data_IF_984910551555
#
_entry.id   IF_984910551555
#
_cell.length_a   1.000
_cell.length_b   1.000
_cell.length_c   1.000
_cell.angle_alpha   90.00
_cell.angle_beta   90.00
_cell.angle_gamma   90.00
#
_symmetry.space_group_name_H-M   'P 1'
#
loop_
_entity.id
_entity.type
_entity.pdbx_description
1 polymer ?
#
# COMPACT_ATOMS: atom_id res chain seq x y z
N UNK A 1 -20.38 7.14 0.03
CA UNK A 1 -19.55 7.56 0.05
C UNK A 1 -18.28 6.22 -0.81
N UNK A 2 -17.10 6.55 -1.10
CA UNK A 2 -16.70 5.65 -1.98
C UNK A 2 -16.57 4.34 -1.28
N UNK A 3 -16.63 3.06 -1.55
CA UNK A 3 -16.55 1.44 -1.01
C UNK A 3 -15.15 1.36 -0.93
N UNK A 4 -14.57 0.60 -0.04
CA UNK A 4 -13.65 0.09 0.56
C UNK A 4 -12.22 -0.21 -0.47
N UNK A 5 -13.11 -1.00 -1.08
CA UNK A 5 -12.75 -1.58 -2.47
C UNK A 5 -11.89 -0.77 -3.50
N UNK A 6 -12.67 0.74 -3.59
CA UNK A 6 -12.31 1.61 -4.09
C UNK A 6 -11.02 2.62 -3.68
N UNK A 7 -10.95 2.77 -2.42
CA UNK A 7 -9.92 3.28 -1.82
C UNK A 7 -8.30 2.40 -2.16
N UNK A 8 -9.27 0.93 -1.61
CA UNK A 8 -7.88 0.20 -1.97
C UNK A 8 -7.57 0.05 -3.53
N UNK A 9 -8.90 0.15 -4.56
CA UNK A 9 -7.72 0.11 -5.75
C UNK A 9 -7.14 1.44 -6.41
N UNK A 10 -7.45 2.59 -6.14
CA UNK A 10 -7.06 3.93 -5.98
C UNK A 10 -5.31 4.28 -5.42
N UNK A 11 -4.90 3.38 -4.20
CA UNK A 11 -3.53 3.36 -3.86
C UNK A 11 -3.16 2.06 -4.85
N UNK A 12 -3.47 0.96 -4.86
CA UNK A 12 -2.90 0.19 -5.93
C UNK A 12 -2.61 0.70 -7.35
N UNK A 13 -3.47 1.66 -7.86
CA UNK A 13 -3.29 2.17 -9.41
C UNK A 13 -2.49 3.38 -9.11
N UNK A 14 -1.73 3.65 -8.19
CA UNK A 14 -0.68 4.80 -8.16
C UNK A 14 0.53 4.03 -7.81
N UNK A 15 0.70 2.92 -7.36
CA UNK A 15 2.33 2.11 -7.95
C UNK A 15 2.16 1.11 -9.20
N UNK A 16 0.95 1.00 -9.36
CA UNK A 16 1.57 0.27 -10.92
C UNK A 16 1.24 1.07 -11.94
N UNK A 17 1.13 2.61 -11.81
CA UNK A 17 1.73 3.41 -12.38
C UNK A 17 2.60 3.89 -12.66
N UNK A 18 3.41 3.92 -11.14
CA UNK A 18 4.78 4.24 -10.89
C UNK A 18 5.47 2.96 -12.18
N UNK A 19 5.41 1.81 -11.54
CA UNK A 19 6.34 0.29 -12.00
C UNK A 19 6.09 0.63 -13.44
N UNK A 20 5.12 0.80 -14.19
CA UNK A 20 4.81 1.34 -16.02
C UNK A 20 5.67 2.54 -16.29
N UNK A 21 5.38 3.08 -15.89
CA UNK A 21 6.00 4.52 -15.88
C UNK A 21 7.49 4.82 -16.34
N UNK A 22 7.91 3.80 -15.22
CA UNK A 22 9.31 3.66 -15.17
C UNK A 22 10.14 2.88 -15.45
N UNK A 23 9.32 1.88 -16.39
CA UNK A 23 10.26 0.67 -16.82
C UNK A 23 10.52 -0.04 -15.54
N UNK A 24 9.88 -0.36 -14.40
CA UNK A 24 9.98 -1.03 -13.13
C UNK A 24 11.69 -0.16 -12.74
N UNK A 25 11.88 0.93 -12.71
CA UNK A 25 13.38 1.69 -12.27
C UNK A 25 12.77 1.89 -11.38
N UNK A 26 11.93 2.59 -10.45
CA UNK A 26 11.69 3.05 -9.08
C UNK A 26 11.28 2.10 -8.48
N UNK A 27 11.04 2.28 -7.19
CA UNK A 27 10.42 1.75 -6.19
C UNK A 27 10.32 2.71 -4.80
N UNK A 28 9.58 2.26 -3.73
CA UNK A 28 9.95 3.34 -2.43
C UNK A 28 11.10 3.76 -2.18
N UNK A 29 11.33 5.03 -2.03
CA UNK A 29 12.46 5.72 -1.13
C UNK A 29 12.68 4.92 0.22
N UNK A 30 11.31 5.39 1.03
CA UNK A 30 11.41 4.94 1.96
C UNK A 30 11.80 3.96 2.45
N UNK A 31 11.03 2.80 1.69
CA UNK A 31 11.44 1.19 2.18
C UNK A 31 13.07 0.79 1.87
N UNK A 32 13.74 1.96 1.18
CA UNK A 32 14.93 1.74 0.45
C UNK A 32 15.91 2.18 1.61
N UNK A 33 15.43 3.29 2.01
CA UNK A 33 16.12 4.02 3.46
C UNK A 33 16.23 3.66 4.47
N UNK A 34 14.80 3.09 5.13
CA UNK A 34 14.77 2.02 6.16
C UNK A 34 15.33 0.21 6.25
N UNK A 35 15.87 0.02 4.98
CA UNK A 35 16.85 -1.10 4.68
C UNK A 35 17.83 -0.55 4.93
N UNK A 36 18.37 0.35 3.95
CA UNK A 36 19.73 0.31 4.03
C UNK A 36 20.45 1.58 4.83
N UNK A 37 19.90 2.39 5.79
CA UNK A 37 20.47 3.25 7.01
C UNK A 37 20.18 2.72 8.10
N UNK A 38 20.54 3.88 9.59
CA UNK A 38 20.02 4.11 10.65
C UNK A 38 20.35 5.50 10.69
N UNK A 39 19.22 4.85 11.99
CA UNK A 39 19.59 6.68 12.91
C UNK A 39 17.96 7.42 12.26
N UNK A 40 18.30 8.94 12.26
CA UNK A 40 17.32 9.91 12.46
C UNK A 40 16.33 9.74 10.68
N UNK A 41 16.99 9.16 9.53
CA UNK A 41 16.79 9.17 8.70
C UNK A 41 15.64 7.51 8.40
N UNK A 42 15.92 6.54 8.81
CA UNK A 42 15.17 5.49 9.44
C UNK A 42 13.92 6.20 10.12
N UNK A 43 14.26 6.70 11.02
CA UNK A 43 13.02 7.51 11.75
C UNK A 43 12.42 8.14 11.28
N UNK A 44 12.61 8.93 10.78
CA UNK A 44 12.16 9.62 9.74
C UNK A 44 11.12 9.14 8.65
N UNK A 45 11.88 7.84 7.99
CA UNK A 45 10.72 7.16 7.27
C UNK A 45 9.87 6.21 7.88
N UNK A 46 10.09 5.77 8.77
CA UNK A 46 9.41 5.42 9.87
C UNK A 46 8.11 5.98 10.25
N UNK A 47 8.03 7.39 10.76
CA UNK A 47 7.07 8.63 10.60
C UNK A 47 6.28 8.61 9.80
N UNK A 48 6.98 8.64 8.40
CA UNK A 48 5.79 8.65 7.17
C UNK A 48 5.34 7.47 6.27
N UNK A 49 5.73 6.42 6.85
CA UNK A 49 4.91 5.28 6.44
C UNK A 49 3.64 4.88 8.00
N UNK A 50 4.17 5.74 8.94
CA UNK A 50 2.87 5.79 9.56
C UNK A 50 1.86 6.59 9.27
N UNK A 51 2.35 8.12 9.14
CA UNK A 51 1.14 9.11 8.13
C UNK A 51 0.53 8.36 7.03
N UNK A 52 1.06 7.09 6.29
CA UNK A 52 0.55 6.45 5.43
C UNK A 52 -0.22 5.82 5.52
N UNK A 53 0.09 5.01 6.18
CA UNK A 53 -1.05 4.10 7.49
C UNK A 53 -2.55 5.24 7.72
N UNK A 54 -2.17 6.07 8.29
CA UNK A 54 -3.78 6.97 8.97
C UNK A 54 -4.16 7.66 7.92
N UNK A 55 -3.60 8.09 7.00
CA UNK A 55 -3.95 8.68 5.20
C UNK A 55 -5.23 7.76 5.10
N UNK A 56 -5.06 6.14 4.94
CA UNK A 56 -5.39 5.30 4.30
C UNK A 56 -6.61 4.73 5.42
N UNK A 57 -6.13 4.32 6.85
CA UNK A 57 -7.18 3.88 7.34
C UNK A 57 -8.67 5.05 7.66
N UNK A 58 -7.88 6.45 7.69
CA UNK A 58 -8.96 7.78 7.63
C UNK A 58 -9.99 7.55 6.18
N UNK A 59 -9.44 7.28 5.40
CA UNK A 59 -9.77 6.55 3.81
C UNK A 59 -10.97 5.48 4.34
N UNK A 60 -10.63 4.58 4.89
CA UNK A 60 -11.53 3.30 4.97
C UNK A 60 -12.49 3.39 5.79
N UNK A 61 -12.32 4.43 7.09
CA UNK A 61 -13.24 4.75 7.91
C UNK A 61 -14.51 5.78 7.58
N UNK A 62 -14.16 6.53 6.77
CA UNK A 62 -14.97 7.41 6.02
C UNK A 62 -15.93 6.66 4.86
N UNK A 63 -15.72 5.27 4.99
CA UNK A 63 -16.51 4.42 3.86
C UNK A 63 -17.31 3.46 4.69
N UNK A 64 -17.34 3.72 6.20
CA UNK A 64 -18.11 3.13 7.38
C UNK A 64 -17.51 1.39 7.43
N UNK A 65 -16.51 1.63 7.48
CA UNK A 65 -15.57 0.12 7.79
C UNK A 65 -15.38 0.64 9.53
N UNK A 66 -15.31 -0.21 10.42
CA UNK A 66 -15.02 -0.77 11.46
C UNK A 66 -13.61 0.41 11.91
N UNK A 67 -13.12 0.88 12.93
CA UNK A 67 -12.06 1.48 13.08
C UNK A 67 -10.26 0.53 13.22
N UNK A 68 -11.08 -0.40 13.58
CA UNK A 68 -10.08 -1.23 13.75
C UNK A 68 -9.87 -2.39 12.78
N UNK A 69 -10.89 -2.48 11.94
CA UNK A 69 -10.56 -3.14 10.78
C UNK A 69 -9.99 -2.54 9.59
N UNK A 70 -10.42 -1.03 9.56
CA UNK A 70 -10.00 -0.29 8.86
C UNK A 70 -8.06 -0.10 9.08
N UNK A 71 -8.05 -0.05 10.35
CA UNK A 71 -6.31 0.61 10.56
C UNK A 71 -5.12 -0.76 10.21
N UNK A 72 -6.13 -2.34 10.96
CA UNK A 72 -5.37 -3.39 10.31
C UNK A 72 -5.25 -3.47 8.89
N UNK A 73 -6.12 -3.41 7.49
CA UNK A 73 -6.60 -2.66 6.89
C UNK A 73 -5.31 -2.26 5.86
N UNK A 74 -5.66 -1.00 6.52
CA UNK A 74 -4.97 0.20 5.96
C UNK A 74 -3.08 -0.49 6.19
N UNK A 75 -2.66 -1.24 6.69
CA UNK A 75 -1.28 -1.47 7.04
C UNK A 75 -0.93 -2.48 6.25
N UNK A 76 -1.80 -3.60 6.73
CA UNK A 76 -1.93 -4.51 5.66
C UNK A 76 -1.62 -4.29 3.71
N UNK A 77 -2.87 -3.69 3.64
CA UNK A 77 -2.61 -3.04 1.69
C UNK A 77 -1.07 -2.28 1.45
N UNK A 78 -0.68 -1.20 2.27
CA UNK A 78 0.71 -1.32 2.51
C UNK A 78 1.60 -1.63 1.93
N UNK A 79 2.08 -2.70 3.32
CA UNK A 79 2.68 -3.90 3.43
C UNK A 79 3.13 -4.90 2.19
N UNK A 80 1.75 -5.10 1.67
CA UNK A 80 1.44 -6.28 0.74
C UNK A 80 2.04 -5.60 -0.83
N UNK A 81 1.66 -4.01 -0.30
CA UNK A 81 1.86 -3.68 -1.77
C UNK A 81 3.56 -3.49 -2.16
N UNK A 82 4.29 -2.73 -1.28
CA UNK A 82 5.42 -2.63 -0.73
C UNK A 82 6.64 -3.44 -1.05
N UNK A 83 6.06 -5.00 -0.51
CA UNK A 83 6.34 -6.03 -1.19
C UNK A 83 6.45 -6.48 -2.91
N UNK A 84 5.01 -6.40 -3.08
CA UNK A 84 5.10 -6.17 -4.18
C UNK A 84 5.49 -5.70 -5.27
N UNK A 85 5.72 -4.52 -5.04
CA UNK A 85 7.05 -3.14 -5.69
C UNK A 85 8.27 -3.98 -6.24
N UNK A 86 8.22 -4.34 -5.03
CA UNK A 86 10.04 -5.11 -4.95
C UNK A 86 10.37 -6.12 -5.33
N UNK A 87 9.24 -7.01 -5.52
CA UNK A 87 9.10 -8.49 -6.06
C UNK A 87 9.47 -8.37 -7.72
N UNK A 88 8.07 -7.34 -8.47
CA UNK A 88 8.06 -6.69 -9.75
C UNK A 88 9.11 -6.27 -10.00
N UNK A 89 9.81 -5.01 -9.65
CA UNK A 89 10.86 -5.01 -9.89
C UNK A 89 11.83 -5.43 -10.54
N UNK A 90 12.16 -6.56 -9.11
CA UNK A 90 13.17 -7.19 -9.08
C UNK A 90 13.36 -8.30 -10.71
N UNK A 91 11.93 -8.88 -10.83
CA UNK A 91 11.23 -9.65 -12.23
C UNK A 91 11.66 -8.92 -13.09
N UNK A 92 11.48 -7.91 -13.16
CA UNK A 92 10.86 -6.92 -13.98
C UNK A 92 9.31 -7.14 -14.71
N UNK A 93 8.49 -7.78 -14.17
CA UNK A 93 6.97 -8.15 -14.08
C UNK A 93 5.61 -7.94 -13.69
N UNK A 94 4.49 -7.59 -13.82
CA UNK A 94 3.69 -6.85 -12.79
C UNK A 94 3.36 -7.61 -11.96
N UNK A 95 3.12 -9.35 -13.12
CA UNK A 95 2.38 -10.56 -12.22
C UNK A 95 2.32 -10.70 -10.41
N UNK A 96 3.64 -10.52 -10.22
CA UNK A 96 3.61 -10.52 -8.32
C UNK A 96 2.60 -9.51 -8.25
N UNK A 97 2.79 -8.05 -8.88
CA UNK A 97 1.64 -6.95 -8.62
C UNK A 97 0.68 -6.89 -9.14
N UNK A 98 0.69 -7.40 -9.95
CA UNK A 98 -1.54 -7.67 -10.14
C UNK A 98 -2.01 -9.27 -9.39
N UNK A 99 -1.19 -10.38 -8.99
CA UNK A 99 -1.81 -11.06 -7.95
C UNK A 99 -1.79 -10.75 -6.86
N UNK A 100 -0.80 -10.05 -6.31
CA UNK A 100 -1.31 -9.16 -5.02
C UNK A 100 -2.20 -7.91 -4.95
N UNK A 101 -2.67 -7.15 -5.83
CA UNK A 101 -3.70 -6.60 -6.17
C UNK A 101 -4.93 -6.93 -6.27
N UNK A 102 -5.02 -8.08 -7.21
CA UNK A 102 -6.22 -8.74 -7.08
C UNK A 102 -6.95 -9.44 -5.92
N UNK A 103 -5.61 -9.66 -4.90
CA UNK A 103 -6.20 -10.82 -3.80
C UNK A 103 -6.51 -9.63 -2.35
N UNK A 104 -5.83 -7.89 -2.73
CA UNK A 104 -6.29 -7.11 -1.50
C UNK A 104 -7.62 -6.07 -2.08
N UNK A 105 -7.92 -5.99 -3.50
CA UNK A 105 -8.68 -5.89 -3.92
C UNK A 105 -10.32 -6.67 -3.31
N UNK A 106 -10.36 -8.20 -3.29
CA UNK A 106 -11.13 -8.92 -3.24
C UNK A 106 -11.32 -8.89 -1.58
N UNK A 107 -10.32 -8.52 -0.57
CA UNK A 107 -10.04 -8.77 0.71
C UNK A 107 -11.20 -7.03 1.42
N UNK A 108 -10.48 -6.40 0.28
CA UNK A 108 -10.84 -4.83 0.28
C UNK A 108 -12.80 -5.07 0.46
N UNK A 109 -13.38 -5.50 -0.44
CA UNK A 109 -15.18 -5.75 -0.85
C UNK A 109 -15.68 -6.22 0.55
N UNK A 110 -15.21 -7.28 1.35
CA UNK A 110 -15.22 -8.21 2.26
C UNK A 110 -15.12 -7.17 3.97
N UNK A 111 -15.00 -5.70 3.62
CA UNK A 111 -14.41 -5.49 5.11
C UNK A 111 -15.98 -5.10 5.62
N UNK A 112 -16.45 -5.30 7.10
CA UNK A 112 -17.55 -4.80 7.54
C UNK A 112 -17.71 -3.24 7.61
N UNK A 113 -18.65 -3.20 7.41
CA UNK A 113 -19.51 -1.88 7.49
C UNK A 113 -20.23 -1.59 8.82
N UNK A 114 -20.22 -0.54 9.31
CA UNK A 114 -21.62 -0.35 10.64
C UNK A 114 -22.49 0.35 10.28
#
# INVERSE_FOLDING_TARGET
GEPPAEVAASFIAVWRRTLVATDFAVGCSLLAVTASTDGPLRDTAGALFGGWIDALDARLVATGVDAAAAASFATTLLAAIEGAVAIARAQRSLAPFDAVATRLTADAATLVRD
#
